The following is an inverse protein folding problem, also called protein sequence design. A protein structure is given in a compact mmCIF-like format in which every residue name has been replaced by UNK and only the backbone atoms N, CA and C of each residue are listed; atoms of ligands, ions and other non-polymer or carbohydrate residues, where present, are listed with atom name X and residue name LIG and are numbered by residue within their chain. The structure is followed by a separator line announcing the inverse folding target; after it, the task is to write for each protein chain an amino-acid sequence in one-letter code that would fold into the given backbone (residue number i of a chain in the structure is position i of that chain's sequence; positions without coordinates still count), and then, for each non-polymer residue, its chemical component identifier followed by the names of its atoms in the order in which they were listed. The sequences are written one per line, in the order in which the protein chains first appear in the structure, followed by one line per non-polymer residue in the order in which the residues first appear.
data_IF_497981005129
#
_entry.id   IF_497981005129
#
_cell.length_a   1.000
_cell.length_b   1.000
_cell.length_c   1.000
_cell.angle_alpha   90.00
_cell.angle_beta   90.00
_cell.angle_gamma   90.00
#
_symmetry.space_group_name_H-M   'P 1'
#
loop_
_entity.id
_entity.type
_entity.pdbx_description
1 polymer ?
#
# COMPACT_ATOMS: atom_id res chain seq x y z
N UNK A 1 14.74 -23.26 11.88
CA UNK A 1 13.28 -22.54 11.53
C UNK A 1 13.41 -21.45 10.07
N UNK A 2 12.54 -21.78 9.44
CA UNK A 2 11.89 -20.99 7.83
C UNK A 2 10.87 -19.56 8.42
N UNK A 3 11.04 -18.80 7.21
CA UNK A 3 10.40 -17.63 7.49
C UNK A 3 9.27 -18.24 6.24
N UNK A 4 8.08 -17.66 6.19
CA UNK A 4 6.40 -18.05 5.48
C UNK A 4 6.51 -16.78 5.65
N UNK A 5 5.85 -16.33 3.73
CA UNK A 5 5.13 -15.23 3.69
C UNK A 5 3.79 -15.35 3.17
N UNK A 6 3.01 -15.37 3.05
CA UNK A 6 1.19 -15.20 2.88
C UNK A 6 1.56 -14.41 1.37
N UNK A 7 1.00 -15.10 0.46
CA UNK A 7 0.84 -14.37 -0.90
C UNK A 7 -0.62 -14.38 -1.82
N UNK A 8 -1.40 -13.22 -1.84
CA UNK A 8 -2.10 -14.11 -2.61
C UNK A 8 -2.12 -13.66 -4.27
N UNK A 9 -2.84 -14.66 -5.01
CA UNK A 9 -3.07 -14.85 -6.12
C UNK A 9 -4.54 -14.92 -6.86
N UNK A 10 -4.67 -14.61 -8.66
CA UNK A 10 -5.96 -15.00 -8.84
C UNK A 10 -6.57 -13.64 -9.10
N UNK A 11 -6.28 -12.90 -8.57
CA UNK A 11 -6.98 -11.59 -8.95
C UNK A 11 -6.34 -11.04 -10.38
N UNK A 12 -7.35 -9.68 -10.56
CA UNK A 12 -7.54 -8.83 -11.97
C UNK A 12 -5.88 -8.35 -12.31
N UNK A 13 -5.06 -8.31 -13.26
CA UNK A 13 -3.81 -8.06 -13.22
C UNK A 13 -3.52 -6.39 -12.87
N UNK A 14 -4.54 -5.37 -12.98
CA UNK A 14 -4.48 -4.40 -12.31
C UNK A 14 -5.04 -3.99 -10.72
N UNK A 15 -5.46 -5.41 -9.94
CA UNK A 15 -5.30 -5.09 -8.53
C UNK A 15 -3.92 -5.38 -7.83
N UNK A 16 -4.36 -3.94 -7.00
CA UNK A 16 -3.34 -3.12 -6.33
C UNK A 16 -2.83 -3.60 -4.74
N UNK A 17 -4.12 -4.44 -4.51
CA UNK A 17 -3.65 -5.39 -3.07
C UNK A 17 -2.93 -6.73 -3.59
N UNK A 18 -2.83 -7.27 -4.80
CA UNK A 18 -2.25 -8.61 -5.38
C UNK A 18 -0.80 -8.01 -5.60
N UNK A 19 -0.81 -6.81 -6.19
CA UNK A 19 0.46 -6.03 -6.50
C UNK A 19 1.54 -6.02 -5.56
N UNK A 20 0.82 -5.63 -4.54
CA UNK A 20 1.36 -4.84 -2.97
C UNK A 20 2.14 -6.03 -2.60
N UNK A 21 1.08 -7.78 -2.41
CA UNK A 21 1.65 -8.75 -1.88
C UNK A 21 2.72 -9.30 -2.02
N UNK A 22 2.04 -9.16 -3.77
CA UNK A 22 3.60 -9.97 -4.55
C UNK A 22 4.53 -9.47 -4.54
N UNK A 23 5.12 -7.96 -4.25
CA UNK A 23 6.17 -7.19 -4.64
C UNK A 23 7.01 -7.47 -2.95
N UNK A 24 6.49 -7.69 -1.93
CA UNK A 24 6.70 -7.88 -0.46
C UNK A 24 7.19 -9.59 -0.20
N UNK A 25 6.85 -10.52 -1.37
CA UNK A 25 6.94 -11.87 -1.06
C UNK A 25 8.23 -11.81 -2.26
N UNK A 26 8.27 -11.06 -3.32
CA UNK A 26 9.51 -11.07 -4.29
C UNK A 26 10.95 -10.51 -3.49
N UNK A 27 10.60 -9.36 -2.70
CA UNK A 27 11.44 -8.74 -1.98
C UNK A 27 12.19 -10.01 -0.53
N UNK A 28 10.91 -10.80 -0.16
CA UNK A 28 11.10 -11.63 0.79
C UNK A 28 11.84 -13.38 0.45
N UNK A 29 11.64 -13.15 -1.26
CA UNK A 29 12.03 -14.53 -1.36
C UNK A 29 13.90 -14.18 -1.68
N UNK A 30 14.36 -12.78 -1.77
CA UNK A 30 15.32 -12.60 -2.16
C UNK A 30 16.55 -12.69 -0.61
N UNK A 31 15.24 -12.22 0.43
CA UNK A 31 15.61 -12.66 1.71
C UNK A 31 15.59 -14.23 2.11
N UNK A 32 15.67 -15.00 1.77
CA UNK A 32 15.33 -16.69 1.77
C UNK A 32 13.94 -17.16 1.97
N UNK A 33 12.97 -15.91 1.92
CA UNK A 33 11.75 -16.00 2.83
C UNK A 33 11.12 -17.26 1.73
N UNK A 34 10.00 -18.41 2.50
CA UNK A 34 8.80 -19.08 1.11
C UNK A 34 7.42 -18.32 1.19
N UNK A 35 6.83 -18.51 0.05
CA UNK A 35 5.73 -18.61 0.00
C UNK A 35 4.80 -19.27 0.44
N UNK A 36 3.80 -18.80 0.86
CA UNK A 36 2.47 -19.92 1.03
C UNK A 36 1.28 -19.04 0.16
N UNK A 37 1.20 -19.70 -1.14
CA UNK A 37 0.04 -18.93 -2.01
C UNK A 37 -1.19 -19.09 -1.63
N UNK A 38 -2.19 -18.06 -1.76
CA UNK A 38 -3.32 -18.12 -1.22
C UNK A 38 -3.91 -17.60 -2.69
N UNK A 39 -4.93 -18.59 -3.47
CA UNK A 39 -5.47 -18.32 -4.64
C UNK A 39 -7.13 -17.48 -4.46
N UNK A 40 -7.65 -16.78 -4.72
CA UNK A 40 -8.48 -16.00 -4.74
C UNK A 40 -9.81 -16.30 -5.88
N UNK A 41 -10.82 -16.75 -4.44
CA UNK A 41 -12.00 -17.23 -4.93
C UNK A 41 -13.26 -17.15 -4.54
N UNK A 42 -14.10 -17.54 -4.32
CA UNK A 42 -15.58 -17.59 -3.59
C UNK A 42 -15.36 -18.62 -3.17
N UNK A 43 -15.01 -18.19 -1.29
CA UNK A 43 -15.22 -18.91 -0.51
C UNK A 43 -16.76 -19.99 -0.60
N UNK A 44 -17.73 -19.62 -0.51
CA UNK A 44 -18.72 -20.60 -0.72
C UNK A 44 -18.75 -21.58 -1.81
N UNK A 45 -18.05 -21.93 -1.97
CA UNK A 45 -17.62 -22.87 -3.49
C UNK A 45 -17.75 -24.04 -2.61
N UNK A 46 -16.76 -23.98 -1.66
CA UNK A 46 -16.12 -25.31 -0.30
C UNK A 46 -17.06 -25.40 0.54
N UNK A 47 -17.61 -26.80 0.61
CA UNK A 47 -17.92 -27.14 1.89
C UNK A 47 -17.14 -26.90 3.18
N UNK A 48 -17.51 -26.67 4.09
CA UNK A 48 -16.58 -26.82 5.99
C UNK A 48 -15.49 -27.73 5.68
N UNK A 49 -15.43 -29.12 4.94
CA UNK A 49 -14.13 -29.95 5.34
C UNK A 49 -13.18 -29.46 4.22
N UNK A 50 -13.91 -29.05 2.74
CA UNK A 50 -13.80 -28.78 1.52
C UNK A 50 -11.98 -27.57 1.88
N UNK A 51 -12.72 -26.69 2.59
CA UNK A 51 -12.29 -25.18 2.80
C UNK A 51 -10.58 -25.81 3.73
N UNK A 52 -10.64 -26.73 5.04
CA UNK A 52 -10.34 -26.98 5.90
C UNK A 52 -8.99 -27.57 5.26
N UNK A 53 -9.38 -28.60 4.10
CA UNK A 53 -8.31 -29.52 3.42
C UNK A 53 -7.57 -28.54 2.47
N UNK A 54 -7.96 -27.12 2.19
CA UNK A 54 -7.80 -26.53 1.48
C UNK A 54 -6.48 -25.61 2.13
N UNK A 55 -7.22 -25.15 3.07
CA UNK A 55 -5.64 -24.09 4.11
C UNK A 55 -4.85 -25.50 4.60
N UNK A 56 -5.12 -27.00 4.57
CA UNK A 56 -3.77 -27.89 5.31
C UNK A 56 -3.31 -27.76 3.89
N UNK A 57 -4.03 -27.59 2.70
CA UNK A 57 -2.31 -27.61 1.52
C UNK A 57 -1.32 -26.72 1.63
N UNK A 58 -2.20 -25.92 2.02
CA UNK A 58 -1.28 -23.94 2.03
C UNK A 58 -0.66 -24.18 3.01
N UNK A 59 -0.66 -25.11 3.97
CA UNK A 59 0.25 -25.08 5.23
C UNK A 59 1.03 -26.29 4.85
N UNK A 60 0.81 -27.13 4.01
CA UNK A 60 2.02 -28.28 4.20
C UNK A 60 3.16 -28.28 4.61
N UNK A 61 3.63 -27.27 3.76
CA UNK A 61 5.34 -26.84 4.44
C UNK A 61 5.56 -26.41 5.69
N UNK A 62 4.98 -25.75 6.53
CA UNK A 62 5.01 -25.62 8.02
C UNK A 62 5.37 -27.05 8.55
N UNK A 63 6.78 -26.02 10.07
CA UNK A 63 7.16 -27.09 10.90
C UNK A 63 6.88 -26.28 12.04
N UNK A 64 6.92 -26.98 12.92
CA UNK A 64 6.91 -26.42 14.38
C UNK A 64 8.25 -25.36 14.63
N UNK A 65 8.41 -24.33 15.00
CA UNK A 65 9.31 -23.13 15.30
C UNK A 65 9.69 -22.60 13.96
N UNK A 66 8.90 -22.45 12.83
CA UNK A 66 9.20 -21.43 11.67
C UNK A 66 7.92 -20.22 12.02
N UNK A 67 8.27 -18.94 11.45
CA UNK A 67 7.67 -18.19 11.47
C UNK A 67 6.41 -17.38 10.25
N UNK A 68 5.71 -17.36 10.64
CA UNK A 68 4.43 -17.03 9.77
C UNK A 68 4.68 -15.43 9.27
N UNK A 69 4.48 -14.24 8.31
CA UNK A 69 4.01 -13.47 8.02
C UNK A 69 2.43 -13.45 7.36
N UNK A 70 1.58 -13.31 8.05
CA UNK A 70 0.56 -13.06 7.11
C UNK A 70 -0.06 -11.93 6.65
N UNK A 71 -0.07 -11.80 5.21
CA UNK A 71 -0.83 -10.55 4.67
C UNK A 71 -1.95 -10.22 4.47
N UNK A 72 -2.22 -9.29 5.31
CA UNK A 72 -4.14 -8.94 5.36
C UNK A 72 -4.47 -8.49 4.61
N UNK A 73 -5.76 -8.06 4.27
CA UNK A 73 -6.68 -9.53 4.23
C UNK A 73 -5.97 -10.18 2.96
N UNK A 74 -6.53 -11.57 2.91
CA UNK A 74 -6.80 -12.28 1.93
C UNK A 74 -7.70 -11.51 0.52
N UNK A 75 -8.56 -11.56 0.54
CA UNK A 75 -9.89 -10.75 -0.10
C UNK A 75 -10.50 -12.19 -0.27
N UNK A 76 -10.61 -13.59 0.33
CA UNK A 76 -11.13 -13.94 0.35
C UNK A 76 -12.49 -14.00 1.12
N UNK A 77 -12.93 -12.69 2.03
CA UNK A 77 -13.42 -12.39 2.93
C UNK A 77 -12.90 -12.63 4.64
N UNK A 78 -13.50 -12.01 5.89
CA UNK A 78 -13.49 -12.15 6.73
C UNK A 78 -13.22 -13.86 7.62
N UNK A 79 -13.94 -14.45 6.70
CA UNK A 79 -14.44 -15.72 6.95
C UNK A 79 -13.24 -16.70 7.35
N UNK A 80 -12.29 -16.15 5.95
CA UNK A 80 -11.38 -16.97 5.16
C UNK A 80 -10.37 -16.72 6.40
N UNK A 81 -9.82 -15.22 6.39
CA UNK A 81 -8.72 -14.74 7.10
C UNK A 81 -8.66 -15.35 8.51
N UNK A 82 -9.89 -15.63 9.04
CA UNK A 82 -9.96 -15.59 10.92
C UNK A 82 -10.03 -17.53 10.87
N UNK A 83 -11.01 -18.19 9.65
CA UNK A 83 -10.43 -19.78 9.71
C UNK A 83 -8.51 -19.92 9.30
N UNK A 84 -7.81 -19.45 8.19
CA UNK A 84 -6.42 -19.57 8.25
C UNK A 84 -5.51 -18.96 9.20
N UNK A 85 -5.84 -17.99 10.07
CA UNK A 85 -5.46 -17.64 11.45
C UNK A 85 -5.64 -18.73 12.50
N UNK A 86 -6.84 -19.11 12.59
CA UNK A 86 -6.70 -20.54 13.73
C UNK A 86 -6.36 -21.71 12.98
N UNK A 87 -6.16 -21.82 11.92
CA UNK A 87 -5.26 -22.80 11.73
C UNK A 87 -3.88 -22.59 11.71
N UNK A 88 -3.21 -21.92 11.49
CA UNK A 88 -2.04 -21.26 11.64
C UNK A 88 -1.65 -21.55 13.48
N UNK A 89 -2.82 -21.17 14.04
CA UNK A 89 -2.43 -21.53 15.33
C UNK A 89 -2.45 -22.85 15.93
N UNK A 90 -2.57 -23.53 15.28
CA UNK A 90 -2.22 -25.38 15.59
C UNK A 90 -1.27 -25.28 15.42
N UNK A 91 0.06 -25.00 14.71
CA UNK A 91 1.32 -24.97 14.75
C UNK A 91 1.81 -24.16 16.02
N UNK A 92 3.28 -24.75 16.52
CA UNK A 92 3.91 -24.29 17.78
C UNK A 92 4.80 -23.37 16.83
N UNK A 93 4.23 -22.22 15.99
CA UNK A 93 4.72 -21.51 15.13
C UNK A 93 4.83 -19.45 15.95
N UNK A 94 5.58 -18.90 15.77
CA UNK A 94 5.38 -17.38 15.37
C UNK A 94 4.68 -16.82 14.41
N UNK A 95 3.79 -15.95 14.56
CA UNK A 95 2.76 -15.23 13.68
C UNK A 95 3.15 -13.56 14.30
N UNK A 96 3.58 -13.03 12.40
CA UNK A 96 3.18 -11.89 12.22
C UNK A 96 1.97 -11.53 11.46
N UNK A 97 1.12 -10.55 11.87
CA UNK A 97 0.14 -10.19 10.75
C UNK A 97 0.76 -8.70 9.77
N UNK A 98 0.85 -8.95 8.69
CA UNK A 98 1.09 -7.56 7.90
C UNK A 98 -0.06 -6.87 7.42
N UNK A 99 -0.81 -6.05 8.02
CA UNK A 99 -1.58 -5.19 7.75
C UNK A 99 -1.64 -4.56 6.39
N UNK A 100 -2.02 -4.30 5.01
CA UNK A 100 -2.00 -4.00 4.57
C UNK A 100 -3.42 -3.70 4.21
N UNK A 101 -4.34 -3.85 4.69
CA UNK A 101 -5.98 -2.93 4.75
C UNK A 101 -6.37 -3.91 6.24
N UNK A 102 -7.66 -2.67 6.17
CA UNK A 102 -8.47 -2.86 7.72
C UNK A 102 -9.86 -2.47 6.47
N UNK A 103 -10.59 -3.79 6.65
CA UNK A 103 -11.45 -4.00 5.43
C UNK A 103 -12.85 -2.98 6.57
N UNK A 104 -13.46 -3.28 7.98
CA UNK A 104 -13.92 -2.57 9.01
C UNK A 104 -13.63 -0.94 8.86
N UNK A 105 -12.72 -0.83 8.84
CA UNK A 105 -12.27 1.17 8.37
C UNK A 105 -12.25 1.63 6.97
N UNK A 106 -12.42 0.41 6.28
CA UNK A 106 -12.34 0.86 4.32
C UNK A 106 -13.49 1.20 4.29
N UNK A 107 -14.40 0.96 4.79
CA UNK A 107 -16.28 1.09 4.09
C UNK A 107 -17.03 0.83 5.07
N UNK A 108 -17.68 2.14 5.83
CA UNK A 108 -18.09 2.37 6.91
C UNK A 108 -19.75 1.24 7.45
N UNK A 109 -20.11 0.77 5.84
CA UNK A 109 -21.18 -0.46 5.44
C UNK A 109 -20.37 -2.06 6.52
N UNK A 110 -19.26 -1.92 6.88
CA UNK A 110 -18.07 -2.96 7.02
C UNK A 110 -17.76 -2.95 8.61
N UNK A 111 -18.23 -2.04 8.88
CA UNK A 111 -17.71 -1.78 10.75
C UNK A 111 -18.03 -3.04 11.60
N UNK A 112 -19.15 -3.67 11.25
CA UNK A 112 -19.63 -4.90 12.23
C UNK A 112 -18.48 -5.84 12.27
N UNK A 113 -17.84 -5.83 11.07
CA UNK A 113 -16.66 -6.55 11.30
C UNK A 113 -15.73 -6.69 11.82
N UNK A 114 -15.84 -5.56 13.12
CA UNK A 114 -13.91 -5.04 13.44
C UNK A 114 -14.12 -6.01 14.49
N UNK A 115 -14.95 -6.35 15.82
CA UNK A 115 -14.80 -7.42 16.60
C UNK A 115 -13.93 -8.16 16.09
N UNK A 116 -14.56 -9.19 15.16
CA UNK A 116 -14.00 -10.42 14.14
C UNK A 116 -12.42 -10.04 13.87
N UNK A 117 -12.05 -9.06 13.06
CA UNK A 117 -11.01 -9.02 12.52
C UNK A 117 -10.15 -8.42 13.89
N UNK A 118 -10.32 -7.81 15.04
CA UNK A 118 -9.06 -7.57 16.22
C UNK A 118 -9.32 -8.83 17.01
N UNK A 119 -10.46 -9.96 16.67
CA UNK A 119 -10.16 -10.99 17.40
C UNK A 119 -9.02 -12.06 16.65
N UNK A 120 -8.73 -11.97 15.79
CA UNK A 120 -8.38 -12.66 14.83
C UNK A 120 -6.46 -12.03 15.00
N UNK A 121 -6.65 -10.54 15.00
CA UNK A 121 -5.95 -9.94 14.54
C UNK A 121 -4.85 -10.39 16.44
N UNK A 122 -5.28 -10.57 17.22
CA UNK A 122 -5.06 -10.72 18.94
C UNK A 122 -4.58 -11.97 18.66
N UNK A 123 -4.77 -13.06 17.99
CA UNK A 123 -4.32 -14.08 18.09
C UNK A 123 -3.00 -14.02 17.52
N UNK A 124 -2.27 -12.54 16.30
CA UNK A 124 -0.93 -12.96 16.22
C UNK A 124 0.17 -12.69 17.63
N UNK A 125 1.45 -13.40 17.04
CA UNK A 125 2.68 -12.72 18.33
C UNK A 125 3.05 -10.80 18.22
N UNK A 126 2.82 -10.95 16.52
CA UNK A 126 3.42 -9.23 15.97
C UNK A 126 2.56 -8.60 15.26
N UNK A 127 1.83 -7.22 15.74
CA UNK A 127 1.52 -6.53 14.21
C UNK A 127 2.44 -5.70 13.92
N UNK A 128 2.53 -5.67 12.18
CA UNK A 128 2.98 -4.58 11.47
C UNK A 128 1.73 -4.19 10.67
N UNK A 129 1.84 -2.61 10.85
CA UNK A 129 0.74 -1.73 10.67
C UNK A 129 1.36 -0.33 9.88
N UNK A 130 0.40 -0.13 9.08
CA UNK A 130 1.15 1.27 8.18
C UNK A 130 1.38 2.27 8.62
N UNK A 131 1.05 2.69 9.85
CA UNK A 131 1.16 4.29 10.26
C UNK A 131 0.96 3.52 12.23
N UNK A 132 1.28 4.59 12.90
CA UNK A 132 1.17 4.54 14.33
C UNK A 132 -0.37 4.62 14.76
N UNK A 133 -0.62 5.82 13.95
CA UNK A 133 -2.43 5.96 13.75
C UNK A 133 -3.08 4.83 13.52
N UNK A 134 -2.78 3.90 12.34
CA UNK A 134 -3.34 3.19 12.58
C UNK A 134 -3.36 1.88 13.61
N UNK A 135 -2.57 2.01 14.36
CA UNK A 135 -1.64 1.35 15.68
C UNK A 135 -2.78 1.58 16.70
N UNK A 136 -3.30 3.19 16.88
CA UNK A 136 -3.53 3.34 17.96
C UNK A 136 -5.17 3.43 17.77
N UNK A 137 -5.70 3.66 16.54
CA UNK A 137 -7.02 3.17 16.30
C UNK A 137 -7.53 1.32 16.81
N UNK A 138 -6.47 1.00 15.92
CA UNK A 138 -6.74 -0.60 16.60
C UNK A 138 -6.41 -1.14 18.09
N UNK A 139 -5.96 -0.31 18.92
CA UNK A 139 -5.68 -0.27 19.91
C UNK A 139 -7.09 -0.23 20.64
N UNK A 140 -7.78 1.27 20.07
CA UNK A 140 -8.82 1.10 20.77
C UNK A 140 -10.09 0.54 20.39
N UNK A 141 -9.86 -0.36 19.39
CA UNK A 141 -10.90 -1.35 18.77
C UNK A 141 -10.32 -2.33 19.64
N UNK A 142 -9.48 -2.89 20.83
CA UNK A 142 -9.27 -4.01 21.46
C UNK A 142 -7.93 -4.22 20.70
N UNK A 143 -7.00 -4.15 20.26
CA UNK A 143 -6.09 -4.67 20.00
C UNK A 143 -5.11 -4.72 21.05
N UNK A 144 -4.43 -6.14 21.20
CA UNK A 144 -3.60 -6.27 22.82
C UNK A 144 -2.59 -6.85 22.45
N UNK A 145 -2.06 -7.08 21.68
CA UNK A 145 -0.69 -7.60 20.45
C UNK A 145 0.30 -6.39 21.04
N UNK A 146 1.36 -6.83 21.71
CA UNK A 146 2.41 -6.09 22.26
C UNK A 146 3.38 -5.72 21.74
N UNK A 147 3.83 -6.36 20.76
CA UNK A 147 4.86 -6.49 19.67
C UNK A 147 4.58 -5.73 18.29
N UNK A 148 4.90 -4.49 17.94
CA UNK A 148 4.33 -4.23 16.62
C UNK A 148 5.71 -3.00 15.84
N UNK A 149 5.19 -3.34 14.48
CA UNK A 149 6.17 -2.48 13.66
C UNK A 149 5.48 -1.44 12.90
N UNK A 150 5.93 -0.34 12.41
CA UNK A 150 5.57 0.70 11.35
C UNK A 150 6.45 -0.18 10.00
N UNK A 151 5.15 0.04 9.22
CA UNK A 151 5.67 0.40 8.05
C UNK A 151 6.18 1.55 7.06
N UNK A 152 5.51 2.16 7.60
CA UNK A 152 5.85 3.90 6.85
C UNK A 152 5.59 4.19 5.42
N UNK A 153 6.11 3.12 4.54
CA UNK A 153 5.68 3.68 3.23
C UNK A 153 6.33 2.36 2.44
N UNK A 154 5.41 2.27 0.92
CA UNK A 154 5.45 1.61 0.34
C UNK A 154 6.66 1.23 -0.67
N UNK A 155 7.68 0.33 -1.06
CA UNK A 155 8.68 0.56 -1.60
C UNK A 155 7.69 0.22 -3.37
N UNK A 156 8.98 0.16 -4.33
CA UNK A 156 8.26 0.15 -5.69
C UNK A 156 9.30 0.00 -6.63
N UNK A 157 9.88 -1.60 -6.35
CA UNK A 157 11.45 -1.85 -6.82
C UNK A 157 10.90 -1.92 -8.63
N UNK A 158 12.38 -1.38 -8.81
CA UNK A 158 12.11 -1.17 -10.32
C UNK A 158 13.48 -0.73 -11.32
N UNK A 159 14.23 -0.88 -12.11
CA UNK A 159 14.95 -0.66 -12.81
C UNK A 159 14.54 0.59 -14.18
N UNK A 160 13.26 0.76 -13.94
CA UNK A 160 13.00 1.74 -15.12
C UNK A 160 13.88 3.04 -14.93
N UNK A 161 14.38 3.55 -16.42
CA UNK A 161 15.70 4.69 -16.26
C UNK A 161 14.94 6.04 -15.62
N UNK A 162 15.23 6.46 -15.44
CA UNK A 162 14.55 8.08 -14.84
C UNK A 162 15.16 8.98 -16.25
N UNK A 163 13.66 9.76 -16.58
CA UNK A 163 14.27 10.71 -17.78
C UNK A 163 14.72 11.93 -16.97
N UNK A 164 15.31 12.98 -17.73
CA UNK A 164 15.55 14.57 -17.12
C UNK A 164 14.01 14.96 -16.40
N UNK A 165 13.79 15.21 -15.53
CA UNK A 165 12.85 16.03 -14.89
C UNK A 165 12.82 17.44 -15.03
N UNK A 166 11.31 17.73 -16.49
CA UNK A 166 11.17 18.85 -15.78
C UNK A 166 10.25 19.71 -15.62
N UNK A 167 10.34 20.88 -15.30
CA UNK A 167 9.00 21.42 -14.30
C UNK A 167 8.09 21.81 -15.13
N UNK A 168 6.97 20.61 -15.52
CA UNK A 168 5.99 20.27 -16.48
C UNK A 168 4.77 21.22 -15.32
N UNK A 169 3.96 22.15 -15.91
CA UNK A 169 2.85 22.99 -15.05
C UNK A 169 1.98 21.33 -14.92
N UNK A 170 1.96 20.41 -14.39
CA UNK A 170 0.84 19.14 -14.88
C UNK A 170 1.06 18.69 -13.28
N UNK A 171 -0.18 17.65 -13.12
CA UNK A 171 -0.08 16.86 -11.90
C UNK A 171 -0.68 15.46 -12.27
N UNK A 172 0.07 14.20 -12.31
CA UNK A 172 -0.14 13.27 -12.54
C UNK A 172 -1.09 12.48 -11.48
N UNK A 173 -2.09 11.52 -11.82
CA UNK A 173 -2.98 10.94 -10.99
C UNK A 173 -2.92 9.65 -11.81
N UNK A 174 -2.29 8.04 -11.41
CA UNK A 174 -2.96 7.21 -11.81
C UNK A 174 -4.03 6.74 -11.21
N UNK A 175 -5.14 6.97 -11.31
CA UNK A 175 -6.81 5.97 -10.66
C UNK A 175 -7.88 6.17 -11.34
N UNK A 176 -8.56 5.24 -10.40
CA UNK A 176 -10.09 5.29 -11.23
C UNK A 176 -11.14 6.34 -10.61
N UNK A 177 -11.51 6.98 -11.63
CA UNK A 177 -12.46 8.47 -11.33
C UNK A 177 -13.75 7.77 -10.76
N UNK A 178 -14.03 6.57 -10.61
CA UNK A 178 -15.47 5.76 -9.61
C UNK A 178 -14.86 5.88 -8.48
N UNK A 179 -13.88 5.66 -8.15
CA UNK A 179 -13.15 5.50 -6.41
C UNK A 179 -12.84 7.48 -6.28
N UNK A 180 -12.30 8.04 -7.22
CA UNK A 180 -11.82 8.93 -6.64
C UNK A 180 -12.47 10.21 -7.10
N UNK A 181 -13.68 10.58 -6.78
CA UNK A 181 -15.37 11.58 -7.49
C UNK A 181 -14.65 12.90 -7.63
N UNK A 182 -13.09 13.42 -6.76
CA UNK A 182 -12.83 14.48 -7.02
C UNK A 182 -12.27 14.65 -8.48
N UNK A 183 -11.77 14.00 -9.08
CA UNK A 183 -11.63 13.79 -10.55
C UNK A 183 -12.52 14.65 -11.34
N UNK A 184 -14.17 14.12 -11.42
CA UNK A 184 -15.08 14.28 -12.16
C UNK A 184 -15.40 16.31 -11.87
N UNK A 185 -14.67 16.63 -11.13
CA UNK A 185 -14.93 17.80 -10.06
C UNK A 185 -13.92 18.47 -10.22
N UNK A 186 -12.53 18.36 -10.82
CA UNK A 186 -11.60 19.00 -11.39
C UNK A 186 -12.43 19.83 -12.10
N UNK A 187 -11.68 21.20 -11.27
CA UNK A 187 -12.32 22.90 -11.52
C UNK A 187 -11.09 23.53 -11.80
N UNK A 188 -9.50 22.76 -11.14
CA UNK A 188 -7.99 23.65 -11.13
C UNK A 188 -7.78 24.12 -12.49
N UNK A 189 -6.93 24.88 -12.85
CA UNK A 189 -6.39 25.51 -14.17
C UNK A 189 -4.84 24.70 -14.37
N UNK A 190 -4.50 23.89 -13.20
CA UNK A 190 -3.17 23.11 -14.24
C UNK A 190 -3.97 21.92 -14.45
N UNK A 191 -3.69 21.52 -15.60
CA UNK A 191 -3.47 20.07 -16.19
C UNK A 191 -3.73 18.87 -15.10
N UNK A 192 -4.38 17.76 -14.73
CA UNK A 192 -4.70 16.93 -14.58
C UNK A 192 -4.09 15.42 -15.63
N UNK A 193 -3.52 15.32 -15.26
CA UNK A 193 -3.03 13.69 -16.68
C UNK A 193 -3.49 12.94 -15.67
N UNK A 194 -4.75 11.84 -16.36
CA UNK A 194 -5.66 11.04 -15.28
C UNK A 194 -5.01 9.61 -16.19
N UNK A 195 -4.52 8.55 -15.54
CA UNK A 195 -4.49 7.14 -16.16
C UNK A 195 -5.23 6.25 -15.49
N UNK A 196 -5.88 6.17 -16.11
CA UNK A 196 -6.97 4.73 -16.11
C UNK A 196 -7.85 4.24 -17.25
N UNK A 197 -8.33 2.87 -17.55
CA UNK A 197 -9.02 2.16 -18.48
C UNK A 197 -10.25 2.40 -18.25
N UNK A 198 -10.97 3.82 -17.84
CA UNK A 198 -12.37 3.63 -17.31
C UNK A 198 -13.00 4.74 -17.97
N UNK A 199 -14.10 4.59 -18.92
CA UNK A 199 -14.60 5.84 -19.24
C UNK A 199 -15.40 6.85 -18.28
N UNK A 200 -15.10 8.15 -18.69
CA UNK A 200 -16.02 9.12 -17.90
C UNK A 200 -16.00 10.48 -18.70
N UNK A 201 -17.14 10.99 -18.74
CA UNK A 201 -17.03 12.23 -18.61
C UNK A 201 -16.18 13.21 -17.71
N UNK A 202 -15.34 14.00 -18.45
CA UNK A 202 -14.52 14.54 -17.67
C UNK A 202 -13.92 16.57 -17.89
N UNK A 203 -13.96 17.16 -16.91
CA UNK A 203 -13.59 18.04 -16.81
C UNK A 203 -12.43 18.76 -18.12
N UNK A 204 -12.77 19.94 -19.32
CA UNK A 204 -11.66 19.85 -20.04
C UNK A 204 -10.08 20.11 -19.15
N UNK A 205 -9.83 20.34 -18.04
CA UNK A 205 -7.93 20.35 -17.81
C UNK A 205 -7.53 19.10 -17.44
N UNK A 206 -8.54 17.99 -17.49
CA UNK A 206 -8.02 16.59 -17.69
C UNK A 206 -8.10 16.18 -18.70
N UNK A 207 -6.72 15.15 -18.80
CA UNK A 207 -5.59 15.26 -19.80
C UNK A 207 -5.68 13.14 -19.92
N UNK A 208 -7.14 12.97 -20.32
CA UNK A 208 -6.83 10.75 -19.99
C UNK A 208 -5.65 10.76 -21.25
N UNK A 209 -4.92 10.22 -20.29
CA UNK A 209 -3.64 8.88 -20.86
C UNK A 209 -4.13 7.66 -21.17
N UNK A 210 -5.13 6.99 -20.46
CA UNK A 210 -5.07 5.85 -21.04
C UNK A 210 -4.62 4.80 -19.88
N UNK A 211 -4.90 3.60 -19.53
CA UNK A 211 -4.21 2.65 -18.91
C UNK A 211 -2.35 2.60 -18.93
N UNK A 212 -1.75 2.69 -18.78
CA UNK A 212 -0.22 2.28 -18.96
C UNK A 212 0.16 1.08 -18.07
N UNK A 213 0.84 -0.12 -19.05
CA UNK A 213 1.72 -0.41 -17.82
C UNK A 213 2.24 -0.14 -17.30
N UNK A 214 2.89 -1.02 -16.01
CA UNK A 214 3.75 0.12 -14.76
C UNK A 214 5.06 0.32 -14.97
N UNK A 215 5.72 0.30 -15.77
CA UNK A 215 7.24 0.49 -16.37
C UNK A 215 7.08 2.06 -17.56
N UNK A 216 6.25 1.46 -18.22
CA UNK A 216 5.66 2.78 -18.96
C UNK A 216 5.16 3.91 -18.38
N UNK A 217 4.33 3.59 -17.06
CA UNK A 217 3.82 5.21 -16.49
C UNK A 217 4.86 5.77 -15.51
N UNK A 218 5.59 4.51 -15.04
CA UNK A 218 6.55 5.40 -14.54
C UNK A 218 7.65 6.22 -15.42
N UNK A 219 7.86 5.65 -16.34
CA UNK A 219 9.13 6.06 -17.48
C UNK A 219 7.93 7.54 -17.87
N UNK A 220 6.74 7.77 -18.10
CA UNK A 220 5.94 8.40 -18.58
C UNK A 220 6.52 9.86 -17.16
N UNK A 221 6.05 9.25 -16.76
CA UNK A 221 5.88 10.40 -15.17
C UNK A 221 7.59 10.64 -15.11
N UNK A 222 8.56 10.52 -15.19
CA UNK A 222 9.99 10.27 -14.78
C UNK A 222 10.29 11.37 -15.59
N UNK A 223 9.92 12.49 -16.71
CA UNK A 223 9.68 13.35 -17.55
C UNK A 223 9.20 14.56 -16.66
N UNK A 224 8.74 14.57 -15.68
CA UNK A 224 8.52 15.46 -14.57
C UNK A 224 7.09 16.17 -14.76
N UNK A 225 6.61 16.98 -13.49
CA UNK A 225 5.39 16.83 -13.62
C UNK A 225 5.12 16.88 -12.07
N UNK A 226 3.99 16.84 -11.44
CA UNK A 226 3.48 16.43 -10.62
C UNK A 226 3.05 15.68 -9.54
N UNK A 227 3.44 14.33 -8.96
CA UNK A 227 2.66 13.15 -8.63
C UNK A 227 1.31 13.40 -7.46
N UNK A 228 0.22 13.34 -8.12
CA UNK A 228 -0.94 13.56 -6.61
C UNK A 228 -1.20 12.45 -5.80
N UNK A 229 -1.58 12.45 -4.45
CA UNK A 229 -2.13 11.57 -3.31
C UNK A 229 -3.43 12.14 -2.87
N UNK A 230 -4.41 12.01 -3.16
CA UNK A 230 -5.66 12.66 -2.97
C UNK A 230 -7.07 11.25 -2.30
N UNK A 231 -7.81 11.87 -1.52
CA UNK A 231 -9.09 11.14 -1.34
C UNK A 231 -9.83 12.05 -1.38
N UNK A 232 -11.05 11.15 -1.62
CA UNK A 232 -12.62 11.69 -1.19
C UNK A 232 -12.80 11.86 0.17
N UNK A 233 -13.65 12.74 0.30
CA UNK A 233 -14.51 13.13 1.76
C UNK A 233 -14.70 12.14 2.71
N UNK A 234 -15.25 11.31 1.96
CA UNK A 234 -15.76 10.49 2.63
C UNK A 234 -14.59 8.98 3.07
N UNK A 235 -13.61 8.76 2.35
CA UNK A 235 -12.60 8.13 2.76
C UNK A 235 -11.51 8.64 3.24
N UNK A 236 -11.18 10.22 3.76
CA UNK A 236 -10.46 11.17 4.73
C UNK A 236 -9.91 9.97 5.96
N UNK A 237 -11.08 10.03 6.35
CA UNK A 237 -10.73 9.31 7.71
C UNK A 237 -9.93 7.78 7.85
N UNK A 238 -9.83 7.23 6.61
CA UNK A 238 -8.94 5.72 6.59
C UNK A 238 -7.80 6.45 6.15
N UNK A 239 -7.46 7.73 5.22
CA UNK A 239 -6.29 8.30 4.51
C UNK A 239 -5.47 8.83 5.58
N UNK A 240 -5.99 8.98 6.81
CA UNK A 240 -4.79 9.21 7.91
C UNK A 240 -3.95 7.90 9.15
N UNK A 241 -4.93 7.03 8.12
CA UNK A 241 -4.61 5.33 8.32
C UNK A 241 -3.74 4.47 7.63
N UNK A 242 -3.54 4.72 6.41
CA UNK A 242 -3.15 3.82 5.31
C UNK A 242 -1.54 4.40 4.65
N UNK A 243 -0.73 3.25 3.96
CA UNK A 243 0.16 4.11 2.81
C UNK A 243 -0.49 3.93 1.84
N UNK A 244 -0.39 4.73 1.09
CA UNK A 244 -0.58 4.79 -0.51
C UNK A 244 0.41 4.27 -1.28
N UNK A 245 -0.26 3.38 -1.91
CA UNK A 245 0.91 2.40 -2.86
C UNK A 245 1.70 3.53 -3.86
N UNK A 246 0.25 4.60 -4.55
CA UNK A 246 0.48 5.35 -5.66
C UNK A 246 1.69 6.45 -5.00
N UNK A 247 1.58 6.50 -4.26
CA UNK A 247 3.21 7.47 -3.93
C UNK A 247 4.37 6.78 -3.84
N UNK A 248 4.51 5.82 -3.71
CA UNK A 248 5.89 4.75 -3.87
C UNK A 248 6.14 4.68 -5.12
N UNK A 249 5.14 4.74 -6.27
CA UNK A 249 5.82 4.55 -7.81
C UNK A 249 5.74 5.97 -7.85
N UNK A 250 4.75 7.31 -7.74
CA UNK A 250 5.51 8.82 -7.53
C UNK A 250 7.30 9.00 -7.41
N UNK A 251 7.60 8.69 -5.79
CA UNK A 251 8.94 8.53 -5.45
C UNK A 251 10.20 7.92 -6.73
N UNK A 252 9.48 6.67 -6.57
CA UNK A 252 10.38 5.73 -7.60
C UNK A 252 10.35 6.21 -9.05
N UNK A 253 9.84 6.95 -9.56
CA UNK A 253 9.38 7.80 -11.18
C UNK A 253 10.52 8.66 -10.74
N UNK A 254 10.88 9.04 -9.72
CA UNK A 254 11.70 10.83 -9.45
C UNK A 254 11.32 11.68 -9.83
N UNK A 255 9.32 12.23 -9.15
CA UNK A 255 9.10 13.21 -9.41
C UNK A 255 8.74 13.52 -7.97
N UNK A 256 8.54 15.06 -7.53
CA UNK A 256 7.80 15.53 -6.31
C UNK A 256 6.32 14.77 -6.22
N UNK A 257 5.92 14.88 -5.29
CA UNK A 257 4.50 14.60 -4.71
C UNK A 257 3.72 15.86 -4.05
N UNK A 258 2.16 15.74 -4.34
CA UNK A 258 1.49 16.63 -3.40
C UNK A 258 0.13 15.74 -3.14
N UNK A 259 0.31 15.60 -1.75
CA UNK A 259 -0.39 15.21 -0.67
C UNK A 259 -1.03 16.03 -0.13
N UNK A 260 -2.72 15.54 0.60
CA UNK A 260 -3.17 15.76 1.34
C UNK A 260 -2.69 15.80 3.28
N UNK A 261 -2.78 17.33 3.40
CA UNK A 261 -2.74 17.33 5.17
C UNK A 261 -3.16 16.10 6.10
N UNK A 262 -2.41 15.27 6.84
CA UNK A 262 -2.77 14.55 7.43
C UNK A 262 -2.76 13.41 6.98
N UNK A 263 -2.21 12.82 5.49
CA UNK A 263 -1.76 11.99 5.37
C UNK A 263 -1.03 11.05 6.30
N UNK A 264 -1.75 9.66 6.47
CA UNK A 264 -0.59 9.00 7.31
C UNK A 264 0.85 8.81 7.00
N UNK A 265 1.99 9.53 7.78
CA UNK A 265 3.18 9.50 7.99
C UNK A 265 3.99 10.48 7.12
N UNK A 266 3.05 11.36 6.71
CA UNK A 266 3.59 13.08 6.19
C UNK A 266 4.74 13.56 6.42
N UNK A 267 5.17 12.99 7.78
CA UNK A 267 6.31 13.64 8.32
C UNK A 267 7.76 13.10 6.89
N UNK A 268 7.67 11.47 6.69
CA UNK A 268 8.66 11.64 5.70
C UNK A 268 8.72 12.10 4.39
N UNK A 269 7.66 12.63 3.54
CA UNK A 269 7.51 13.63 2.71
C UNK A 269 8.57 15.38 3.34
N UNK A 270 8.00 15.95 4.59
CA UNK A 270 8.17 16.50 4.99
C UNK A 270 10.08 16.58 5.03
N UNK A 271 10.54 15.77 6.41
CA UNK A 271 11.83 15.52 6.50
C UNK A 271 13.10 15.04 5.33
N UNK A 272 12.16 14.58 3.61
CA UNK A 272 13.06 14.34 3.53
C UNK A 272 12.83 14.96 1.93
N UNK A 273 12.19 16.26 1.77
CA UNK A 273 11.62 17.50 1.23
C UNK A 273 10.95 16.61 -0.05
N UNK A 274 10.07 15.44 0.03
CA UNK A 274 9.86 14.66 -1.43
C UNK A 274 8.42 15.67 -2.38
N UNK A 275 8.27 16.23 -1.85
CA UNK A 275 6.90 17.49 -1.73
C UNK A 275 6.27 18.54 -1.16
N UNK A 276 4.89 18.93 -1.43
CA UNK A 276 4.25 19.22 -1.24
C UNK A 276 2.98 18.92 0.01
N UNK A 277 2.48 19.45 1.42
CA UNK A 277 1.76 18.99 1.95
C UNK A 277 0.52 20.31 2.50
N UNK A 278 -0.65 20.25 1.40
CA UNK A 278 -1.60 21.06 0.94
C UNK A 278 -3.20 20.61 1.48
N UNK A 279 -3.74 21.55 2.20
CA UNK A 279 -5.02 21.68 2.43
C UNK A 279 -6.29 21.36 1.36
N UNK A 280 -5.80 21.51 0.02
CA UNK A 280 -7.17 21.24 -0.57
C UNK A 280 -6.24 21.28 -2.11
N UNK A 281 -6.98 21.17 -2.96
CA UNK A 281 -6.82 21.24 -4.92
C UNK A 281 -6.54 22.68 -5.64
N UNK A 282 -6.82 23.72 -4.63
CA UNK A 282 -6.42 24.86 -5.49
C UNK A 282 -5.16 25.32 -4.88
N UNK A 283 -4.94 25.32 -3.57
CA UNK A 283 -3.35 25.40 -3.29
C UNK A 283 -2.51 24.22 -3.85
N UNK A 284 -2.69 23.04 -4.12
CA UNK A 284 -1.93 22.22 -5.11
C UNK A 284 -1.68 22.70 -6.46
N UNK A 285 -2.84 23.54 -7.18
CA UNK A 285 -2.74 24.35 -8.38
C UNK A 285 -1.89 25.20 -8.52
N UNK A 286 -1.84 26.21 -7.23
CA UNK A 286 -1.04 27.32 -7.65
C UNK A 286 -0.16 27.13 -6.97
N UNK A 287 0.31 26.00 -6.22
CA UNK A 287 1.99 25.77 -5.92
C UNK A 287 2.08 25.05 -7.03
N UNK A 288 2.18 24.22 -7.88
CA UNK A 288 1.84 23.39 -9.54
C UNK A 288 2.53 24.98 -10.50
N UNK A 289 1.45 25.82 -10.86
CA UNK A 289 1.60 27.12 -11.39
C UNK A 289 3.11 28.30 -11.32
N UNK A 290 3.49 28.59 -10.29
CA UNK A 290 4.13 29.35 -9.29
C UNK A 290 5.54 28.98 -9.36
N UNK A 291 5.60 27.71 -9.14
CA UNK A 291 7.07 27.05 -8.41
C UNK A 291 8.30 27.55 -9.87
N UNK A 292 9.38 28.08 -9.40
CA UNK A 292 10.15 28.16 -10.53
C UNK A 292 10.84 26.87 -10.88
N UNK A 293 11.80 26.71 -11.59
CA UNK A 293 12.06 25.63 -12.71
C UNK A 293 13.58 25.51 -11.29
N UNK A 294 14.04 26.50 -10.98
CA UNK A 294 15.12 26.23 -9.68
C UNK A 294 14.62 25.11 -8.31
N UNK A 295 13.44 26.03 -7.75
CA UNK A 295 12.83 25.27 -6.79
C UNK A 295 12.41 23.64 -7.19
N UNK A 296 12.01 23.46 -8.37
CA UNK A 296 11.38 22.53 -8.32
C UNK A 296 12.71 21.40 -9.00
N UNK A 297 13.93 21.72 -9.21
CA UNK A 297 14.72 20.44 -9.50
C UNK A 297 15.73 20.73 -8.03
N UNK A 298 15.61 21.30 -6.84
CA UNK A 298 16.34 20.86 -5.57
C UNK A 298 14.85 20.09 -5.29
N UNK A 299 13.58 19.74 -5.44
CA UNK A 299 12.66 19.14 -5.06
C UNK A 299 13.00 17.55 -6.01
N UNK A 300 12.95 17.74 -7.34
CA UNK A 300 13.62 16.18 -8.58
C UNK A 300 14.94 15.94 -7.35
N UNK A 301 15.69 16.49 -6.93
CA UNK A 301 17.57 16.27 -5.90
C UNK A 301 16.99 15.48 -5.09
N UNK A 302 15.86 15.66 -4.15
CA UNK A 302 15.69 15.41 -3.02
C UNK A 302 15.15 13.97 -3.03
N UNK A 303 13.88 13.97 -4.19
CA UNK A 303 12.85 12.84 -4.40
C UNK A 303 14.06 11.92 -4.92
N UNK A 304 14.86 12.15 -5.92
CA UNK A 304 16.23 11.25 -6.46
C UNK A 304 17.21 10.80 -5.67
N UNK A 305 17.57 11.78 -4.27
CA UNK A 305 18.25 11.14 -3.41
C UNK A 305 17.71 9.74 -2.79
N UNK A 306 16.29 10.33 -2.20
CA UNK A 306 15.74 9.18 -1.69
C UNK A 306 15.02 7.75 -1.91
N UNK A 307 14.57 8.12 -3.37
CA UNK A 307 14.14 7.21 -4.54
C UNK A 307 15.33 5.70 -3.88
N UNK A 308 16.39 5.22 -4.08
CA UNK A 308 16.93 4.29 -3.81
C UNK A 308 16.32 3.24 -3.09
N UNK A 309 15.82 3.81 -1.96
CA UNK A 309 15.22 2.98 -0.54
C UNK A 309 14.03 2.61 -1.99
N UNK A 310 13.37 3.26 -2.18
CA UNK A 310 12.11 2.84 -2.37
C UNK A 310 12.11 1.66 -3.81
N UNK A 311 13.22 1.97 -4.72
CA UNK A 311 13.68 1.00 -5.65
C UNK A 311 14.11 0.43 -5.72
N UNK A 312 14.36 -0.27 -4.50
CA UNK A 312 15.16 -1.40 -4.07
C UNK A 312 15.09 -2.32 -2.70
N UNK A 313 13.62 -1.77 -2.56
CA UNK A 313 12.63 -2.49 -1.87
C UNK A 313 13.06 -2.03 -0.16
N UNK A 314 13.87 -1.78 0.52
CA UNK A 314 14.02 -1.26 1.63
C UNK A 314 13.50 -0.71 2.69
N UNK A 315 12.34 -0.43 2.77
CA UNK A 315 11.23 0.01 3.64
C UNK A 315 10.80 -1.45 4.06
N UNK A 316 10.42 -2.23 3.04
CA UNK A 316 10.11 -3.84 2.84
C UNK A 316 11.16 -4.67 3.31
N UNK A 317 12.54 -4.74 3.06
CA UNK A 317 13.43 -5.45 3.62
C UNK A 317 13.75 -4.81 5.00
N UNK A 318 13.78 -3.96 5.31
CA UNK A 318 14.12 -3.91 6.36
C UNK A 318 13.00 -4.39 7.70
N UNK A 319 11.52 -4.27 7.28
CA UNK A 319 10.51 -4.44 8.33
C UNK A 319 10.07 -5.88 7.75
N UNK A 320 10.51 -6.59 7.15
CA UNK A 320 10.54 -8.28 7.35
C UNK A 320 11.79 -8.82 7.87
N UNK A 321 12.90 -7.93 8.03
CA UNK A 321 13.87 -7.99 8.99
C UNK A 321 13.79 -8.20 10.45
N UNK A 322 13.59 -6.62 10.61
CA UNK A 322 12.51 -6.82 11.97
C UNK A 322 12.13 -7.42 12.42
N UNK A 323 10.71 -7.57 11.87
CA UNK A 323 9.77 -8.61 12.03
C UNK A 323 10.16 -9.91 12.51
N UNK A 324 11.61 -10.37 11.42
CA UNK A 324 11.81 -12.02 12.48
C UNK A 324 12.25 -11.74 13.41
N UNK A 325 13.55 -10.49 14.04
CA UNK A 325 14.48 -9.81 14.79
C UNK A 325 13.15 -10.40 16.44
N UNK A 326 12.13 -9.00 15.95
CA UNK A 326 11.17 -8.67 16.89
C UNK A 326 10.70 -10.07 17.75
N UNK A 327 10.63 -10.67 16.62
CA UNK A 327 9.56 -11.97 16.76
C UNK A 327 10.40 -13.16 17.59
N UNK A 328 11.78 -12.93 17.46
CA UNK A 328 12.81 -13.74 18.49
C UNK A 328 13.17 -13.24 19.65
N UNK A 329 13.59 -12.13 19.96
CA UNK A 329 14.03 -10.94 21.14
C UNK A 329 13.62 -11.32 21.90
N UNK A 330 13.42 -11.94 23.22
CA UNK A 330 12.80 -12.55 24.35
C UNK A 330 12.11 -11.25 25.07
#
# INVERSE_FOLDING_TARGET
MRIYITNINGQSGTSTAQIAQNMVVDIGAELGYRELSIYNYNIKSDSPSELTKRIDGILAGLRAGDIVIFQVPTWNTTDFDIRFMQKLRLYNIKIAVFIHDVVPLMFSGNYYLMSYTIDYFNMADLIIAPSQAMLNTLSEQGLTVKKTLIQGMWDHPTHVPLQKAQNRKVIHFPGNPERFSFVTKWAEATPLHLYTNRHAELPANIIMKGYLPEEQLLLEMSQGGFGLVWMDDHDKGYQKLYCPYKLGAFIAAGIPVIVQRGIANQNIIEKNKLGFIVDDLAEASRIVEELSDDAYQDLVTSVRQFNPLVRQGYFTRKLLTDTVFTLLMQ
#
